data_IF_764869111596
#
_entry.id   IF_764869111596
#
_cell.length_a   1.000
_cell.length_b   1.000
_cell.length_c   1.000
_cell.angle_alpha   90.00
_cell.angle_beta   90.00
_cell.angle_gamma   90.00
#
_symmetry.space_group_name_H-M   'P 1'
#
loop_
_entity.id
_entity.type
_entity.pdbx_description
1 polymer ?
#
# COMPACT_ATOMS: atom_id res chain seq x y z
N UNK A 1 20.60 36.29 23.89
CA UNK A 1 20.80 35.43 22.75
C UNK A 1 19.98 33.95 23.01
N UNK A 2 19.54 33.76 21.92
CA UNK A 2 18.48 33.03 21.43
C UNK A 2 19.83 31.77 20.82
N UNK A 3 19.57 30.59 21.97
CA UNK A 3 20.27 29.24 21.07
C UNK A 3 19.72 28.78 19.79
N UNK A 4 20.31 28.25 19.02
CA UNK A 4 19.70 27.73 17.73
C UNK A 4 19.24 26.66 18.52
N UNK A 5 17.91 25.83 18.16
CA UNK A 5 17.05 24.92 18.97
C UNK A 5 17.60 24.05 17.61
N UNK A 6 18.35 23.01 18.88
CA UNK A 6 18.40 21.25 18.00
C UNK A 6 17.64 20.73 16.92
N UNK A 7 17.70 21.00 16.00
CA UNK A 7 17.23 20.23 15.21
C UNK A 7 17.41 18.92 15.20
N UNK A 8 17.03 18.46 15.82
CA UNK A 8 16.56 16.34 15.94
C UNK A 8 16.87 16.26 14.44
N UNK A 9 17.88 15.35 13.94
CA UNK A 9 17.85 14.45 12.23
C UNK A 9 16.64 13.95 12.98
N UNK A 10 15.92 14.33 11.45
CA UNK A 10 14.83 13.35 11.39
C UNK A 10 15.50 12.38 10.05
N UNK A 11 15.62 10.86 10.56
CA UNK A 11 15.56 10.12 9.34
C UNK A 11 14.76 9.75 8.79
N UNK A 12 14.75 10.35 7.28
CA UNK A 12 13.77 10.19 6.39
C UNK A 12 13.64 8.42 5.77
N UNK A 13 12.49 7.74 6.38
CA UNK A 13 12.47 6.58 6.29
C UNK A 13 12.21 6.02 4.56
N UNK A 14 12.43 4.95 3.79
CA UNK A 14 12.39 4.63 2.63
C UNK A 14 10.85 4.04 2.60
N UNK A 15 10.54 4.34 1.76
CA UNK A 15 8.97 3.64 1.42
C UNK A 15 8.54 2.14 2.06
N UNK A 16 9.69 1.41 1.65
CA UNK A 16 9.53 0.13 2.43
C UNK A 16 9.61 -0.09 3.97
N UNK A 17 10.40 0.81 4.49
CA UNK A 17 11.02 0.65 5.88
C UNK A 17 9.46 1.85 6.65
N UNK A 18 9.15 3.01 6.22
CA UNK A 18 8.20 3.52 6.55
C UNK A 18 6.75 2.23 6.59
N UNK A 19 6.59 1.45 5.97
CA UNK A 19 5.33 0.68 5.52
C UNK A 19 5.63 -0.54 6.60
N UNK A 20 6.67 -1.19 6.31
CA UNK A 20 7.19 -2.16 8.01
C UNK A 20 6.93 -0.91 9.39
N UNK A 21 6.88 -0.15 9.67
CA UNK A 21 6.83 0.69 10.79
C UNK A 21 5.09 0.75 11.14
N UNK A 22 4.84 1.05 10.06
CA UNK A 22 2.78 0.92 10.21
C UNK A 22 2.29 -0.27 10.54
N UNK A 23 3.25 -1.67 10.31
CA UNK A 23 2.81 -2.36 9.57
C UNK A 23 3.22 -3.28 11.90
N UNK A 24 4.09 -2.95 12.08
CA UNK A 24 4.29 -3.24 13.70
C UNK A 24 3.56 -2.30 14.74
N UNK A 25 3.35 -0.98 14.40
CA UNK A 25 2.67 0.01 14.92
C UNK A 25 1.04 -0.43 14.74
N UNK A 26 0.33 -0.93 13.71
CA UNK A 26 -1.25 -0.84 13.75
C UNK A 26 -1.38 -2.41 14.10
N UNK A 27 -2.34 -2.31 15.31
CA UNK A 27 -2.92 -3.42 15.80
C UNK A 27 -3.96 -4.08 14.76
N UNK A 28 -3.67 -5.94 14.55
CA UNK A 28 -4.18 -6.58 13.57
C UNK A 28 -3.97 -6.80 12.37
N UNK A 29 -2.80 -5.45 11.98
CA UNK A 29 -2.18 -5.90 10.83
C UNK A 29 -1.60 -7.13 10.13
N UNK A 30 -1.70 -7.05 8.90
CA UNK A 30 -1.23 -8.51 8.47
C UNK A 30 -0.23 -8.18 6.89
N UNK A 31 0.95 -8.37 7.39
CA UNK A 31 1.95 -7.96 5.73
C UNK A 31 1.97 -8.82 5.20
N UNK A 32 2.81 -8.80 3.67
CA UNK A 32 3.52 -9.54 2.91
C UNK A 32 4.45 -9.00 2.16
N UNK A 33 5.51 -9.42 1.81
CA UNK A 33 6.81 -8.73 1.05
C UNK A 33 7.74 -9.56 0.59
N UNK A 34 7.99 -9.35 -0.61
CA UNK A 34 8.73 -9.73 -1.97
C UNK A 34 9.29 -8.89 -2.69
N UNK A 35 10.32 -9.93 -4.17
CA UNK A 35 11.01 -9.26 -4.84
C UNK A 35 9.55 -9.54 -6.42
N UNK A 36 9.45 -8.03 -7.30
CA UNK A 36 9.24 -8.58 -8.26
C UNK A 36 9.98 -8.68 -9.29
N UNK A 37 9.64 -9.39 -10.46
CA UNK A 37 10.46 -9.66 -11.44
C UNK A 37 10.26 -8.50 -12.91
N UNK A 38 10.05 -7.33 -12.48
CA UNK A 38 9.91 -6.61 -13.18
C UNK A 38 10.93 -5.20 -12.49
N UNK A 39 11.40 -4.16 -13.36
CA UNK A 39 12.19 -3.40 -13.29
C UNK A 39 10.97 -2.29 -12.31
N UNK A 40 11.64 -1.13 -11.32
CA UNK A 40 10.91 -0.28 -10.77
C UNK A 40 9.90 0.64 -11.64
N UNK A 41 10.63 0.95 -12.47
CA UNK A 41 10.05 2.39 -13.49
C UNK A 41 8.89 1.94 -13.92
N UNK A 42 8.83 0.39 -14.41
CA UNK A 42 7.61 -0.37 -14.62
C UNK A 42 6.46 -0.25 -13.60
N UNK A 43 7.35 -1.18 -12.84
CA UNK A 43 6.44 -1.88 -11.45
C UNK A 43 5.59 -0.87 -10.55
N UNK A 44 6.33 -0.01 -10.11
CA UNK A 44 5.79 1.05 -9.69
C UNK A 44 4.28 2.04 -10.11
N UNK A 45 4.56 2.77 -11.39
CA UNK A 45 3.69 3.22 -11.82
C UNK A 45 2.40 2.23 -12.20
N UNK A 46 2.49 1.05 -12.52
CA UNK A 46 1.60 -0.02 -12.80
C UNK A 46 0.76 -0.20 -11.12
N UNK A 47 1.48 -0.34 -10.44
CA UNK A 47 0.97 -0.70 -9.20
C UNK A 47 -0.27 0.63 -8.65
N UNK A 48 0.40 1.61 -8.72
CA UNK A 48 0.09 3.16 -8.71
C UNK A 48 -1.07 3.37 -9.24
N UNK A 49 -1.54 2.84 -10.39
CA UNK A 49 -2.62 2.83 -11.19
C UNK A 49 -3.86 2.32 -10.52
N UNK A 50 -3.86 2.43 -9.39
CA UNK A 50 -4.98 1.70 -8.51
C UNK A 50 -6.35 1.20 -9.19
N UNK A 51 -6.95 2.31 -10.00
CA UNK A 51 -8.36 1.67 -10.71
C UNK A 51 -7.89 0.55 -11.53
N UNK A 52 -6.76 0.23 -12.18
CA UNK A 52 -6.49 -0.82 -13.44
C UNK A 52 -5.65 -1.70 -12.49
N UNK A 53 -5.36 -1.94 -11.81
CA UNK A 53 -4.20 -2.63 -10.99
C UNK A 53 -5.14 -3.27 -9.74
N UNK A 54 -5.48 -2.53 -8.87
CA UNK A 54 -5.38 -3.42 -7.36
C UNK A 54 -6.63 -4.65 -8.32
N UNK A 55 -8.12 -4.52 -8.77
CA UNK A 55 -8.67 -5.41 -9.50
C UNK A 55 -7.77 -6.59 -9.62
N UNK A 56 -6.78 -6.57 -10.08
CA UNK A 56 -5.68 -7.34 -10.99
C UNK A 56 -5.62 -8.27 -10.21
N UNK A 57 -4.60 -7.63 -9.01
CA UNK A 57 -3.94 -8.66 -8.01
C UNK A 57 -4.51 -8.99 -6.59
N UNK A 58 -5.32 -7.95 -6.30
CA UNK A 58 -6.13 -8.33 -5.40
C UNK A 58 -7.42 -9.02 -5.24
N UNK A 59 -7.96 -10.12 -5.02
CA UNK A 59 -9.00 -10.57 -5.56
C UNK A 59 -10.60 -10.62 -4.77
N UNK A 60 -10.03 -10.08 -3.59
CA UNK A 60 -11.07 -9.36 -2.85
C UNK A 60 -11.87 -8.16 -3.53
N UNK A 61 -11.02 -7.43 -4.20
CA UNK A 61 -11.56 -6.26 -4.66
C UNK A 61 -11.88 -6.33 -6.34
N UNK A 62 -13.64 -6.12 -6.79
CA UNK A 62 -13.96 -6.36 -7.62
C UNK A 62 -13.51 -5.39 -8.30
N UNK A 63 -13.78 -4.10 -8.01
CA UNK A 63 -13.20 -2.81 -9.27
C UNK A 63 -13.27 -1.89 -7.98
N UNK A 64 -12.09 -0.57 -8.28
CA UNK A 64 -12.00 0.65 -7.56
C UNK A 64 -11.90 1.61 -8.33
N UNK A 65 -12.56 2.66 -8.12
CA UNK A 65 -13.18 3.66 -8.68
C UNK A 65 -12.01 5.26 -8.18
N UNK A 66 -11.15 5.74 -8.81
CA UNK A 66 -10.88 7.21 -8.52
C UNK A 66 -12.40 7.91 -8.64
N UNK A 67 -12.30 8.97 -7.87
CA UNK A 67 -13.28 10.19 -7.69
C UNK A 67 -12.58 10.96 -7.51
N UNK A 68 -11.89 11.50 -7.39
CA UNK A 68 -10.92 12.63 -7.27
C UNK A 68 -9.63 12.40 -6.87
N UNK A 69 -8.71 13.71 -7.57
CA UNK A 69 -7.32 13.55 -7.49
C UNK A 69 -7.03 15.07 -7.46
N UNK A 70 -5.85 15.46 -5.89
CA UNK A 70 -5.61 16.08 -5.69
C UNK A 70 -3.80 16.48 -5.76
N UNK A 71 -3.42 17.32 -6.23
CA UNK A 71 -2.09 17.33 -5.88
C UNK A 71 -1.79 17.68 -4.11
N UNK A 72 -0.68 17.40 -3.41
CA UNK A 72 -0.47 17.35 -2.09
C UNK A 72 0.85 17.24 -1.97
N UNK A 73 1.75 18.79 -2.16
CA UNK A 73 2.96 18.59 -1.86
C UNK A 73 3.23 17.72 -2.91
N UNK A 74 4.34 16.83 -2.70
CA UNK A 74 5.41 15.70 -3.26
C UNK A 74 4.47 14.23 -3.62
N UNK A 75 2.88 14.45 -3.05
CA UNK A 75 2.21 13.60 -3.34
C UNK A 75 0.56 13.88 -3.95
N UNK A 76 0.14 12.85 -3.76
CA UNK A 76 -1.42 13.16 -4.89
C UNK A 76 -2.39 11.86 -3.31
N UNK A 77 -3.20 13.54 -3.28
CA UNK A 77 -4.48 12.87 -2.31
C UNK A 77 -5.89 12.43 -3.04
N UNK A 78 -6.28 11.12 -3.17
CA UNK A 78 -7.48 10.91 -4.06
C UNK A 78 -8.48 10.15 -3.03
N UNK A 79 -9.18 10.31 -3.70
CA UNK A 79 -10.64 10.03 -2.81
C UNK A 79 -11.26 8.63 -4.01
N UNK A 80 -11.35 7.70 -2.87
CA UNK A 80 -11.79 6.58 -3.85
C UNK A 80 -12.83 5.33 -3.42
N UNK A 81 -13.15 4.90 -3.97
CA UNK A 81 -14.16 3.75 -3.76
C UNK A 81 -14.26 2.52 -4.13
N UNK A 82 -14.18 1.41 -3.32
CA UNK A 82 -13.55 0.37 -3.62
C UNK A 82 -14.57 -0.92 -3.34
N UNK A 83 -14.95 -1.75 -4.35
CA UNK A 83 -16.28 -2.65 -4.35
C UNK A 83 -16.01 -3.74 -4.02
N UNK A 84 -15.49 -4.79 -3.02
CA UNK A 84 -15.55 -5.85 -2.47
C UNK A 84 -17.02 -6.79 -1.81
N UNK A 85 -16.95 -7.53 -2.33
CA UNK A 85 -18.43 -8.45 -1.65
C UNK A 85 -19.19 -8.21 -2.04
N UNK A 86 -19.81 -7.48 -3.02
CA UNK A 86 -20.99 -6.50 -2.89
C UNK A 86 -21.17 -5.34 -2.06
N UNK A 87 -20.01 -4.80 -1.33
CA UNK A 87 -20.23 -3.79 -0.89
C UNK A 87 -19.08 -2.70 -1.08
N UNK A 88 -19.21 -1.47 -1.18
CA UNK A 88 -18.56 -0.68 -1.73
C UNK A 88 -18.46 0.69 -0.54
N UNK A 89 -16.79 0.18 -0.49
CA UNK A 89 -16.82 1.58 0.75
C UNK A 89 -15.65 2.97 0.06
N UNK A 90 -15.50 3.46 0.66
CA UNK A 90 -14.65 5.15 0.24
C UNK A 90 -13.49 4.86 1.29
N UNK A 91 -12.52 5.10 0.13
CA UNK A 91 -11.54 5.09 0.84
C UNK A 91 -10.76 7.29 0.77
N UNK A 92 -9.76 7.04 1.56
CA UNK A 92 -9.03 8.05 1.23
C UNK A 92 -7.33 8.06 0.99
N UNK A 93 -6.80 8.41 -0.26
CA UNK A 93 -5.43 7.29 -0.76
C UNK A 93 -4.54 8.78 -0.41
N UNK A 94 -3.15 8.69 0.11
CA UNK A 94 -2.28 9.23 -0.08
C UNK A 94 -1.05 8.79 -0.90
N UNK A 95 -1.03 8.82 -1.88
CA UNK A 95 -0.41 8.31 -3.00
C UNK A 95 0.84 8.99 -3.03
N UNK A 96 2.22 8.08 -2.94
CA UNK A 96 3.53 9.19 -2.93
C UNK A 96 4.48 8.06 -4.03
N UNK A 97 5.21 8.59 -4.67
CA UNK A 97 6.47 7.77 -5.11
C UNK A 97 7.51 6.64 -4.01
N UNK A 98 6.66 5.10 -4.39
CA UNK A 98 7.05 4.03 -3.74
C UNK A 98 5.95 4.06 -2.72
N UNK A 99 5.28 4.51 -2.73
CA UNK A 99 4.55 4.52 -1.31
C UNK A 99 3.03 5.00 -1.27
N UNK A 100 2.28 4.05 -1.01
CA UNK A 100 0.76 3.88 -0.86
C UNK A 100 -0.16 4.36 0.04
N UNK A 101 -0.80 4.55 0.92
CA UNK A 101 -1.21 4.44 2.13
C UNK A 101 -3.26 4.77 1.96
N UNK A 102 -3.94 3.72 2.47
CA UNK A 102 -5.62 4.00 1.75
C UNK A 102 -5.79 3.68 3.40
N UNK A 103 -7.16 4.63 3.51
CA UNK A 103 -7.65 4.28 4.68
C UNK A 103 -9.19 4.80 4.52
N UNK A 104 -9.96 3.63 4.71
CA UNK A 104 -11.61 3.88 4.92
C UNK A 104 -11.78 4.84 6.05
N UNK A 105 -13.17 5.06 6.04
CA UNK A 105 -13.84 6.17 6.83
C UNK A 105 -13.92 5.72 8.37
N UNK A 106 -13.39 6.62 9.19
CA UNK A 106 -12.70 6.07 10.64
C UNK A 106 -11.97 4.89 10.66
N UNK A 107 -11.02 5.18 10.08
CA UNK A 107 -9.88 3.82 10.07
C UNK A 107 -10.52 2.65 10.12
N UNK A 108 -11.70 2.53 9.46
CA UNK A 108 -11.94 0.79 9.87
C UNK A 108 -11.27 -0.18 9.06
N UNK A 109 -10.18 -0.07 7.86
CA UNK A 109 -9.49 -0.70 7.21
C UNK A 109 -8.50 0.15 6.59
N UNK A 110 -7.29 -0.21 6.93
CA UNK A 110 -6.16 0.50 6.28
C UNK A 110 -5.52 -0.72 5.24
N UNK A 111 -4.87 -0.09 4.05
CA UNK A 111 -3.88 -0.78 3.16
C UNK A 111 -2.83 0.12 3.08
N UNK A 112 -1.56 -0.60 2.82
CA UNK A 112 -0.67 -0.15 2.65
C UNK A 112 0.19 -0.85 1.48
N UNK A 113 0.77 -0.14 0.65
CA UNK A 113 1.60 -0.67 -0.58
C UNK A 113 2.93 -0.05 -0.88
N UNK A 114 3.90 -0.51 -0.98
CA UNK A 114 5.32 0.29 -0.67
C UNK A 114 6.35 -0.70 -1.30
N UNK A 115 7.00 0.01 -2.77
CA UNK A 115 8.06 -0.04 -3.06
C UNK A 115 9.34 0.44 -3.48
N UNK A 116 10.22 -0.36 -3.74
CA UNK A 116 11.88 0.27 -3.57
C UNK A 116 12.22 -0.26 -5.01
N UNK A 117 13.02 0.04 -5.55
CA UNK A 117 14.70 -0.89 -6.65
C UNK A 117 15.36 -1.24 -5.54
N UNK A 118 15.52 -2.51 -6.14
CA UNK A 118 16.64 -3.65 -6.21
C UNK A 118 17.06 -3.84 -7.49
N UNK A 119 18.54 -4.50 -7.03
CA UNK A 119 19.42 -4.97 -8.24
C UNK A 119 19.40 -3.55 -9.13
N UNK A 120 20.22 -2.05 -8.70
CA UNK A 120 19.85 -0.94 -9.57
C UNK A 120 19.06 -0.74 -10.21
N UNK A 121 17.53 -1.10 -9.52
CA UNK A 121 16.25 -0.83 -10.32
C UNK A 121 16.17 -2.41 -11.44
N UNK A 122 16.42 -3.27 -11.33
CA UNK A 122 16.19 -4.10 -11.99
C UNK A 122 15.08 -5.09 -11.61
N UNK A 123 15.07 -5.08 -10.86
CA UNK A 123 14.15 -5.68 -9.59
C UNK A 123 13.30 -4.44 -8.74
N UNK A 124 12.04 -4.67 -7.97
CA UNK A 124 11.36 -4.10 -7.55
C UNK A 124 11.17 -4.81 -6.08
N UNK A 125 11.71 -4.74 -4.90
CA UNK A 125 10.89 -5.03 -3.53
C UNK A 125 9.36 -4.34 -3.43
N UNK A 126 8.61 -5.22 -3.03
CA UNK A 126 7.18 -4.84 -2.49
C UNK A 126 6.36 -4.87 -1.69
N UNK A 127 6.08 -4.83 -0.99
CA UNK A 127 5.48 -4.66 0.81
C UNK A 127 3.83 -4.48 0.55
N UNK A 128 3.16 -5.36 1.01
CA UNK A 128 1.19 -5.01 0.86
C UNK A 128 1.08 -5.47 2.94
N UNK A 129 0.80 -4.49 3.29
CA UNK A 129 -0.02 -4.40 4.35
C UNK A 129 -1.67 -4.21 4.73
N UNK A 130 -2.78 -5.05 5.42
CA UNK A 130 -3.53 -4.57 5.56
C UNK A 130 -4.27 -4.81 6.89
N UNK A 131 -5.17 -4.50 7.28
CA UNK A 131 -5.30 -3.86 8.82
C UNK A 131 -6.76 -3.52 9.01
N UNK A 132 -7.44 -3.76 9.59
CA UNK A 132 -8.82 -3.87 10.17
C UNK A 132 -8.33 -3.42 11.66
N UNK A 133 -8.05 -2.24 12.21
CA UNK A 133 -7.29 -2.20 13.66
C UNK A 133 -8.69 -1.60 14.60
N UNK A 134 -9.17 -2.99 14.87
CA UNK A 134 -11.22 -2.68 15.53
C UNK A 134 -10.46 -3.63 16.83
N UNK A 135 -11.29 -3.30 18.26
CA UNK A 135 -11.19 -4.65 18.89
C UNK A 135 -11.93 -5.80 18.90
N UNK A 136 -11.21 -7.01 19.25
CA UNK A 136 -11.71 -8.21 18.70
C UNK A 136 -11.81 -8.83 17.65
N UNK A 137 -10.54 -7.72 16.88
CA UNK A 137 -10.82 -8.57 15.23
C UNK A 137 -9.64 -9.53 14.61
N UNK A 138 -9.00 -10.12 16.07
CA UNK A 138 -7.45 -11.10 16.24
C UNK A 138 -7.93 -11.98 15.23
N UNK A 139 -9.41 -12.80 14.96
CA UNK A 139 -9.42 -13.99 13.87
C UNK A 139 -9.12 -13.24 13.20
N UNK A 140 -9.72 -11.86 12.50
CA UNK A 140 -9.47 -11.97 11.21
C UNK A 140 -8.06 -11.57 10.85
N UNK A 141 -7.11 -11.85 11.22
CA UNK A 141 -5.51 -11.80 11.27
C UNK A 141 -5.10 -12.32 10.27
N UNK A 142 -5.61 -14.50 10.66
CA UNK A 142 -5.06 -15.37 10.19
C UNK A 142 -5.76 -15.17 8.65
N UNK A 143 -7.26 -14.61 8.62
CA UNK A 143 -7.42 -14.09 7.09
C UNK A 143 -6.69 -13.65 6.02
N UNK A 144 -6.54 -11.90 7.14
CA UNK A 144 -5.67 -11.00 6.01
C UNK A 144 -4.59 -11.22 5.45
N UNK A 145 -4.10 -12.55 6.32
CA UNK A 145 -2.33 -12.81 6.40
C UNK A 145 -2.56 -13.78 5.37
N UNK A 146 -3.51 -14.42 5.06
CA UNK A 146 -3.44 -15.06 3.61
C UNK A 146 -3.69 -14.66 2.37
N UNK A 147 -4.57 -13.55 2.56
CA UNK A 147 -4.99 -12.42 1.60
C UNK A 147 -4.30 -11.53 0.87
N UNK A 148 -3.36 -10.89 1.96
CA UNK A 148 -2.30 -10.28 1.67
C UNK A 148 -0.75 -11.05 0.73
N UNK A 149 -1.06 -12.33 1.34
CA UNK A 149 0.01 -13.50 0.69
C UNK A 149 -0.37 -13.82 -0.22
N UNK A 150 -1.76 -13.86 -1.34
CA UNK A 150 -2.27 -14.66 -2.42
C UNK A 150 -2.12 -12.78 -3.22
N UNK A 151 -2.51 -11.85 -2.70
CA UNK A 151 -2.38 -10.66 -3.30
C UNK A 151 -1.38 -10.33 -3.99
N UNK A 152 0.20 -10.63 -3.01
CA UNK A 152 1.66 -10.94 -3.53
C UNK A 152 1.58 -11.60 -4.32
N UNK A 153 1.44 -13.16 -4.25
CA UNK A 153 1.69 -14.45 -5.62
C UNK A 153 0.97 -13.91 -6.84
N UNK A 154 -0.61 -13.48 -6.51
CA UNK A 154 -0.85 -12.92 -7.89
C UNK A 154 -0.19 -11.85 -8.61
N UNK A 155 -0.02 -10.62 -7.61
CA UNK A 155 1.26 -9.55 -8.47
C UNK A 155 2.21 -9.99 -8.68
N UNK A 156 2.91 -10.76 -8.29
CA UNK A 156 4.32 -11.31 -8.83
C UNK A 156 4.15 -11.98 -9.79
N UNK A 157 3.07 -13.03 -10.13
CA UNK A 157 2.96 -13.63 -11.50
C UNK A 157 2.52 -12.74 -12.82
N UNK A 158 1.84 -11.29 -12.49
CA UNK A 158 1.60 -10.17 -13.45
C UNK A 158 2.83 -9.74 -13.46
N UNK A 159 3.67 -9.62 -12.43
CA UNK A 159 5.14 -8.88 -13.19
C UNK A 159 5.90 -9.46 -14.23
N UNK A 160 6.10 -10.78 -13.76
CA UNK A 160 6.37 -12.17 -14.53
C UNK A 160 6.19 -12.26 -15.91
N UNK A 161 4.79 -11.90 -16.13
CA UNK A 161 4.10 -11.85 -17.91
C UNK A 161 4.23 -10.09 -18.43
N UNK A 162 4.70 -9.91 -17.55
CA UNK A 162 4.57 -8.10 -18.35
C UNK A 162 3.47 -7.33 -17.92
N UNK A 163 2.73 -7.57 -16.52
CA UNK A 163 1.69 -6.60 -16.42
C UNK A 163 0.41 -6.55 -17.13
#
# INVERSE_FOLDING_TARGET
MNAPGARWPVAALGPIARARALAAAVPGAASAEGVLDAPYDVAWPWVADLEHSVPRFDAQVRALRVLERRPHGDAEELRIRATSFGVSLPFTVRLENGFCLMQARRRLYLVVMAAEPVEEGARTRFFHMEAVPLPGTRPLRRHLRRAVAADLRNLTRLASSGF
#
